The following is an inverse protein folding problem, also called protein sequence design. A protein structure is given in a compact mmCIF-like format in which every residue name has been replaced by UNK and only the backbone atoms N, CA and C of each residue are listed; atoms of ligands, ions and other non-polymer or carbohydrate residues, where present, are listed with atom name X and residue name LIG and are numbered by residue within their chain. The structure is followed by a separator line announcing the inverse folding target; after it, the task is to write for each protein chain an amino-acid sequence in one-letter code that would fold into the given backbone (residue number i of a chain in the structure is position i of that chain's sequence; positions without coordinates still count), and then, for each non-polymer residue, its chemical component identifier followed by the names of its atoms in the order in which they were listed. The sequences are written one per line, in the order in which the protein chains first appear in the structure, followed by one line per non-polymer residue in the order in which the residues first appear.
data_IF_290593924287
#
_entry.id   IF_290593924287
#
_cell.length_a   1.000
_cell.length_b   1.000
_cell.length_c   1.000
_cell.angle_alpha   90.00
_cell.angle_beta   90.00
_cell.angle_gamma   90.00
#
_symmetry.space_group_name_H-M   'P 1'
#
loop_
_entity.id
_entity.type
_entity.pdbx_description
1 polymer ?
#
# COMPACT_ATOMS: atom_id res chain seq x y z
N UNK A 1 6.64 -4.20 -4.36
CA UNK A 1 6.49 -4.18 -3.38
C UNK A 1 5.06 -3.73 -2.43
N UNK A 2 4.36 -3.89 -1.36
CA UNK A 2 3.53 -3.76 -0.48
C UNK A 2 3.57 -3.28 0.74
N UNK A 3 3.42 -2.07 1.13
CA UNK A 3 4.17 -1.69 2.88
C UNK A 3 2.60 -1.05 3.19
N UNK A 4 2.29 -1.37 4.55
CA UNK A 4 1.21 -1.10 5.44
C UNK A 4 2.14 -0.01 6.44
N UNK A 5 0.98 1.21 7.00
CA UNK A 5 1.60 1.81 7.97
C UNK A 5 0.87 2.43 8.77
N UNK A 6 0.86 3.01 10.02
CA UNK A 6 -0.56 3.85 10.25
C UNK A 6 -0.18 5.16 10.86
N UNK A 7 1.13 5.54 10.08
CA UNK A 7 1.93 6.64 9.92
C UNK A 7 2.07 7.51 8.83
N UNK A 8 1.70 8.73 8.40
CA UNK A 8 1.32 9.17 7.37
C UNK A 8 2.53 9.50 6.70
N UNK A 9 3.34 10.27 7.41
CA UNK A 9 4.86 10.51 7.42
C UNK A 9 5.60 8.75 6.31
N UNK A 10 4.98 7.97 7.21
CA UNK A 10 6.09 7.00 6.02
C UNK A 10 5.59 6.57 5.18
N UNK A 11 4.15 6.57 4.95
CA UNK A 11 3.85 6.34 3.89
C UNK A 11 4.01 7.19 2.63
N UNK A 12 4.11 8.96 2.91
CA UNK A 12 4.49 9.80 1.88
C UNK A 12 5.94 9.36 1.92
N UNK A 13 7.16 8.74 2.37
CA UNK A 13 8.10 8.84 2.55
C UNK A 13 8.83 7.75 1.59
N UNK A 14 8.32 6.26 2.06
CA UNK A 14 8.12 5.44 1.73
C UNK A 14 7.59 5.22 -0.07
N UNK A 15 6.34 5.65 -0.36
CA UNK A 15 5.78 5.64 -1.71
C UNK A 15 6.81 5.86 -2.39
N UNK A 16 7.78 7.42 -2.47
CA UNK A 16 8.77 8.20 -3.67
C UNK A 16 9.43 6.80 -4.19
N UNK A 17 9.76 5.79 -3.32
CA UNK A 17 10.56 4.62 -3.59
C UNK A 17 10.01 3.72 -5.08
N UNK A 18 8.90 4.37 -5.22
CA UNK A 18 8.04 3.17 -5.96
C UNK A 18 7.35 2.15 -5.20
N UNK A 19 7.39 2.26 -4.39
CA UNK A 19 6.65 0.95 -3.30
C UNK A 19 5.01 1.46 -2.96
N UNK A 20 4.03 0.71 -3.54
CA UNK A 20 2.66 0.76 -3.01
C UNK A 20 2.91 1.01 -1.80
N UNK A 21 2.15 2.17 -1.05
CA UNK A 21 2.57 2.34 0.42
C UNK A 21 0.89 2.60 0.78
N UNK A 22 0.20 1.94 1.14
CA UNK A 22 -1.23 1.86 2.08
C UNK A 22 -1.14 2.53 3.88
N UNK A 23 -1.85 3.68 3.69
CA UNK A 23 -2.25 4.27 5.19
C UNK A 23 -3.43 3.34 5.80
N UNK A 24 -3.06 2.63 7.26
CA UNK A 24 -4.10 1.80 7.76
C UNK A 24 -4.32 2.45 9.02
N UNK A 25 -5.33 3.42 9.45
CA UNK A 25 -5.98 3.70 11.12
C UNK A 25 -6.03 3.07 11.74
N UNK A 26 -6.65 1.52 11.53
CA UNK A 26 -7.81 0.32 12.52
C UNK A 26 -6.92 -0.95 12.40
N UNK A 27 -5.63 -0.56 11.76
CA UNK A 27 -4.87 -1.78 11.64
C UNK A 27 -4.98 -2.45 10.29
N UNK A 28 -4.40 -3.63 9.82
CA UNK A 28 -4.42 -4.72 9.03
C UNK A 28 -5.91 -5.52 9.24
N UNK A 29 -7.09 -5.05 8.37
CA UNK A 29 -7.69 -6.32 7.75
C UNK A 29 -7.78 -7.05 6.55
N UNK A 30 -8.31 -8.47 6.61
CA UNK A 30 -8.11 -9.32 5.43
C UNK A 30 -8.58 -8.48 4.26
N UNK A 31 -9.74 -7.46 4.05
CA UNK A 31 -10.06 -6.42 2.95
C UNK A 31 -8.79 -5.74 2.63
N UNK A 32 -8.21 -4.95 3.41
CA UNK A 32 -6.87 -4.26 3.19
C UNK A 32 -6.31 -4.84 2.42
N UNK A 33 -5.75 -6.46 2.88
CA UNK A 33 -5.05 -6.64 2.20
C UNK A 33 -5.16 -7.09 0.76
N UNK A 34 -6.48 -7.84 0.33
CA UNK A 34 -7.26 -8.40 -0.55
C UNK A 34 -7.52 -7.17 -1.50
N UNK A 35 -7.69 -6.10 -1.46
CA UNK A 35 -7.47 -4.56 -1.59
C UNK A 35 -6.32 -4.55 -2.22
N UNK A 36 -5.09 -4.15 -1.06
CA UNK A 36 -3.56 -3.55 -2.00
C UNK A 36 -3.62 -4.70 -2.80
N UNK A 37 -3.70 -5.84 -3.02
CA UNK A 37 -3.00 -7.24 -3.71
C UNK A 37 -3.78 -6.74 -5.07
N UNK A 38 -5.15 -6.30 -5.16
CA UNK A 38 -5.67 -6.50 -6.30
C UNK A 38 -4.90 -4.94 -6.58
N UNK A 39 -4.97 -3.74 -6.07
CA UNK A 39 -4.06 -2.24 -6.86
C UNK A 39 -2.69 -3.17 -7.13
N UNK A 40 -2.18 -3.38 -6.47
CA UNK A 40 -0.43 -3.97 -6.81
C UNK A 40 -0.60 -4.49 -8.30
N UNK A 41 -1.36 -5.64 -8.39
CA UNK A 41 -1.60 -6.49 -9.52
C UNK A 41 -2.17 -5.37 -11.00
N UNK A 42 -2.72 -4.28 -10.67
CA UNK A 42 -3.37 -3.12 -11.73
C UNK A 42 -2.31 -2.48 -11.84
N UNK A 43 -1.71 -2.08 -11.27
CA UNK A 43 -0.06 -0.90 -11.58
C UNK A 43 0.81 -1.79 -12.38
N UNK A 44 1.05 -3.27 -11.97
CA UNK A 44 2.02 -4.37 -12.96
C UNK A 44 1.59 -4.14 -14.23
N UNK A 45 0.14 -4.16 -14.29
CA UNK A 45 -0.63 -4.39 -15.80
C UNK A 45 -0.52 -2.83 -16.35
N UNK A 46 0.09 -1.87 -16.22
CA UNK A 46 0.23 -0.31 -16.61
C UNK A 46 1.66 -0.12 -17.48
N UNK A 47 2.69 -0.81 -16.71
CA UNK A 47 3.89 -1.00 -17.48
C UNK A 47 3.99 -1.60 -18.69
#
# INVERSE_FOLDING_TARGET
MIFFDDESRNIRDVTKLGVLSILVQNGISRKVVDDAIEQFSKQSKRK
#
